data_IF_878791774623
#
_entry.id   IF_878791774623
#
_cell.length_a   1.000
_cell.length_b   1.000
_cell.length_c   1.000
_cell.angle_alpha   90.00
_cell.angle_beta   90.00
_cell.angle_gamma   90.00
#
_symmetry.space_group_name_H-M   'P 1'
#
loop_
_entity.id
_entity.type
_entity.pdbx_description
1 polymer ?
#
# COMPACT_ATOMS: atom_id res chain seq x y z
N UNK A 1 5.64 22.51 4.21
CA UNK A 1 6.34 21.69 4.16
C UNK A 1 6.14 20.25 3.68
N UNK A 2 7.58 19.79 2.75
CA UNK A 2 7.40 18.89 2.00
C UNK A 2 8.41 18.08 2.74
N UNK A 3 7.95 16.39 2.30
CA UNK A 3 8.77 15.28 2.67
C UNK A 3 10.59 15.76 2.36
N UNK A 4 11.01 15.32 2.59
CA UNK A 4 12.43 15.56 2.76
C UNK A 4 13.26 14.47 1.87
N UNK A 5 13.68 14.88 0.56
CA UNK A 5 14.51 14.42 -0.74
C UNK A 5 15.14 13.31 -0.12
N UNK A 6 15.82 13.09 0.91
CA UNK A 6 16.61 12.43 0.94
C UNK A 6 16.33 10.65 1.84
N UNK A 7 15.18 10.82 2.24
CA UNK A 7 14.19 9.80 2.84
C UNK A 7 13.83 9.18 2.05
N UNK A 8 13.19 9.83 0.65
CA UNK A 8 11.93 9.06 -0.30
C UNK A 8 12.91 8.40 -1.40
N UNK A 9 12.42 7.21 -1.47
CA UNK A 9 12.87 6.03 -2.67
C UNK A 9 12.01 5.67 -3.13
N UNK A 10 12.15 5.04 -4.23
CA UNK A 10 11.66 4.64 -5.37
C UNK A 10 11.09 3.31 -4.99
N UNK A 11 9.70 2.73 -4.88
CA UNK A 11 9.32 1.62 -4.96
C UNK A 11 7.96 1.38 -5.50
N UNK A 12 7.61 0.09 -5.95
CA UNK A 12 6.65 -0.30 -6.75
C UNK A 12 5.27 -0.70 -6.17
N UNK A 13 4.33 -0.26 -6.92
CA UNK A 13 2.98 -0.99 -6.04
C UNK A 13 2.52 -2.05 -7.55
N UNK A 14 1.56 -2.91 -7.20
CA UNK A 14 0.75 -3.72 -7.79
C UNK A 14 -0.26 -3.66 -7.38
N UNK A 15 -1.55 -3.44 -8.28
CA UNK A 15 -2.85 -3.50 -8.12
C UNK A 15 -3.09 -4.87 -7.85
N UNK A 16 -3.72 -5.37 -6.94
CA UNK A 16 -4.51 -6.43 -6.20
C UNK A 16 -6.24 -6.71 -7.02
N UNK A 17 -5.91 -7.70 -7.97
CA UNK A 17 -7.03 -8.01 -9.36
C UNK A 17 -7.45 -9.06 -8.24
N UNK A 18 -8.54 -9.17 -7.67
CA UNK A 18 -9.14 -10.63 -7.18
C UNK A 18 -9.84 -11.51 -8.29
N UNK A 19 -9.64 -12.67 -8.35
CA UNK A 19 -10.16 -13.46 -9.52
C UNK A 19 -11.05 -14.54 -8.99
N UNK A 20 -11.81 -14.82 -9.60
CA UNK A 20 -12.44 -16.41 -9.02
C UNK A 20 -11.81 -17.37 -9.84
N UNK A 21 -11.86 -18.57 -9.28
CA UNK A 21 -11.38 -20.13 -10.28
C UNK A 21 -12.87 -20.37 -10.53
N UNK A 22 -13.39 -21.33 -11.39
CA UNK A 22 -14.25 -22.45 -11.81
C UNK A 22 -14.81 -23.14 -10.53
N UNK A 23 -13.54 -23.34 -9.62
CA UNK A 23 -14.11 -23.87 -8.52
C UNK A 23 -14.18 -23.25 -6.85
N UNK A 24 -14.73 -21.77 -7.33
CA UNK A 24 -15.26 -21.03 -6.53
C UNK A 24 -14.14 -20.49 -5.43
N UNK A 25 -12.60 -21.21 -5.64
CA UNK A 25 -11.50 -20.32 -4.81
C UNK A 25 -11.55 -18.91 -5.36
N UNK A 26 -11.05 -17.81 -4.67
CA UNK A 26 -10.62 -16.67 -4.90
C UNK A 26 -9.15 -16.37 -4.82
N UNK A 27 -8.60 -16.03 -5.80
CA UNK A 27 -6.69 -15.71 -5.97
C UNK A 27 -6.86 -14.34 -5.86
N UNK A 28 -5.78 -13.76 -5.45
CA UNK A 28 -5.25 -12.19 -5.70
C UNK A 28 -4.30 -12.11 -6.82
N UNK A 29 -4.74 -11.67 -7.98
CA UNK A 29 -3.37 -11.50 -9.19
C UNK A 29 -3.17 -10.13 -8.88
N UNK A 30 -1.53 -9.68 -9.19
CA UNK A 30 -0.98 -8.79 -9.14
C UNK A 30 -1.24 -7.98 -10.69
N UNK A 31 -1.60 -7.01 -11.10
CA UNK A 31 -1.17 -6.16 -12.21
C UNK A 31 -0.25 -5.71 -12.62
N UNK A 32 0.09 -4.80 -13.23
CA UNK A 32 1.27 -4.05 -13.80
C UNK A 32 2.21 -3.27 -12.58
N UNK A 33 3.23 -3.02 -12.57
CA UNK A 33 4.01 -2.48 -11.35
C UNK A 33 4.03 -0.56 -11.68
N UNK A 34 3.86 -0.61 -10.67
CA UNK A 34 3.43 1.40 -11.00
C UNK A 34 4.49 1.63 -10.15
N UNK A 35 5.52 2.62 -10.51
CA UNK A 35 6.93 2.93 -9.72
C UNK A 35 6.07 4.31 -9.30
N UNK A 36 6.64 4.80 -7.51
CA UNK A 36 6.32 5.69 -6.90
C UNK A 36 7.90 6.20 -5.83
N UNK A 37 7.64 7.13 -5.51
CA UNK A 37 8.09 8.02 -4.33
C UNK A 37 7.70 7.72 -2.95
N UNK A 38 8.24 7.15 -2.32
CA UNK A 38 7.56 7.39 -0.72
C UNK A 38 8.50 6.94 0.49
N UNK A 39 8.34 7.74 1.83
CA UNK A 39 9.21 7.24 2.90
C UNK A 39 8.38 6.13 3.93
N UNK A 40 9.73 5.25 3.98
CA UNK A 40 9.35 3.81 4.74
C UNK A 40 9.96 4.11 6.19
N UNK A 41 8.87 3.67 7.08
CA UNK A 41 9.25 3.28 8.34
C UNK A 41 8.49 2.01 9.36
N UNK A 42 9.27 1.33 10.13
CA UNK A 42 8.72 0.13 10.52
C UNK A 42 7.13 0.63 11.11
N UNK A 43 6.64 0.07 12.03
CA UNK A 43 5.17 -0.11 13.00
C UNK A 43 5.82 0.08 14.07
N UNK A 44 5.52 1.17 14.91
CA UNK A 44 5.80 1.15 16.15
C UNK A 44 5.02 2.26 17.19
N UNK A 45 3.74 3.02 16.65
CA UNK A 45 2.97 3.65 17.59
C UNK A 45 2.49 2.79 18.67
N UNK A 46 1.83 3.24 19.54
CA UNK A 46 1.11 2.46 20.75
C UNK A 46 -0.74 2.17 19.80
N UNK A 47 -0.74 3.53 19.43
CA UNK A 47 -2.23 2.54 18.49
C UNK A 47 -1.88 1.73 17.67
N UNK A 48 -0.66 1.16 16.68
CA UNK A 48 -0.68 0.37 16.28
C UNK A 48 -0.47 -1.23 17.07
N UNK A 49 0.18 -0.82 17.95
CA UNK A 49 0.67 -1.71 18.65
C UNK A 49 -0.76 -2.41 19.42
N UNK A 50 -1.43 -1.57 20.08
CA UNK A 50 -3.31 -2.18 20.63
C UNK A 50 -3.83 -2.60 19.42
N UNK A 51 -3.84 -2.39 17.97
CA UNK A 51 -4.90 -3.20 16.93
C UNK A 51 -4.07 -4.28 16.34
N UNK A 52 -2.60 -4.20 16.10
CA UNK A 52 -2.42 -5.10 15.47
C UNK A 52 -1.41 -6.31 16.39
N UNK A 53 -1.15 -5.77 17.84
CA UNK A 53 -0.53 -6.52 18.72
C UNK A 53 1.05 -7.29 17.75
N UNK A 54 1.23 -8.52 17.88
CA UNK A 54 2.22 -9.41 17.88
C UNK A 54 2.40 -8.75 16.51
N UNK A 55 1.69 -8.74 15.52
CA UNK A 55 1.50 -8.48 13.82
C UNK A 55 2.23 -6.87 13.93
N UNK A 56 2.33 -6.15 14.81
CA UNK A 56 3.18 -4.55 14.55
C UNK A 56 4.54 -5.03 13.84
N UNK A 57 5.21 -5.95 14.10
CA UNK A 57 6.39 -6.29 13.96
C UNK A 57 7.01 -6.97 12.12
N UNK A 58 5.90 -7.08 11.59
CA UNK A 58 5.64 -7.69 10.45
C UNK A 58 4.75 -5.65 9.51
N UNK A 59 4.47 -4.90 10.11
CA UNK A 59 3.64 -4.00 9.57
C UNK A 59 5.00 -2.88 9.43
N UNK A 60 4.63 -2.31 8.24
CA UNK A 60 5.82 -0.84 7.73
C UNK A 60 4.70 0.44 7.34
N UNK A 61 4.99 1.47 7.78
CA UNK A 61 4.27 2.70 7.32
C UNK A 61 5.25 3.19 5.96
N UNK A 62 4.16 3.18 4.83
CA UNK A 62 4.65 4.04 3.60
C UNK A 62 3.94 5.15 3.61
N UNK A 63 4.64 6.20 3.43
CA UNK A 63 4.44 7.80 3.02
C UNK A 63 4.75 8.65 1.92
N UNK A 64 3.62 8.81 1.26
CA UNK A 64 3.91 9.08 -0.23
C UNK A 64 3.36 11.17 -0.04
N UNK A 65 4.38 11.65 -0.51
CA UNK A 65 4.46 12.71 -0.88
C UNK A 65 3.36 13.24 -2.07
N UNK A 66 2.53 13.40 -1.77
CA UNK A 66 2.01 14.22 -3.03
C UNK A 66 0.13 14.68 -2.96
N UNK A 67 -0.29 14.91 -3.94
CA UNK A 67 -1.99 15.16 -4.01
C UNK A 67 -2.56 13.92 -4.45
N UNK A 68 -3.22 13.56 -3.21
CA UNK A 68 -4.19 12.31 -3.97
C UNK A 68 -5.60 13.23 -4.10
N UNK A 69 -6.21 12.04 -4.54
CA UNK A 69 -7.95 12.04 -4.80
C UNK A 69 -8.34 10.58 -4.51
N UNK A 70 -9.69 11.43 -3.96
CA UNK A 70 -10.51 10.07 -2.93
C UNK A 70 -11.67 9.86 -4.27
N UNK A 71 -11.32 9.04 -5.03
CA UNK A 71 -12.31 8.29 -5.69
C UNK A 71 -13.05 7.13 -4.90
N UNK A 72 -14.34 6.75 -5.06
CA UNK A 72 -15.15 5.37 -4.50
C UNK A 72 -15.79 5.02 -6.08
N UNK A 73 -14.88 3.99 -5.81
CA UNK A 73 -15.36 3.03 -7.05
C UNK A 73 -16.76 2.29 -6.90
N UNK A 74 -17.64 1.89 -7.71
CA UNK A 74 -18.78 1.72 -8.02
C UNK A 74 -18.99 0.51 -6.66
N UNK A 75 -18.08 -0.12 -6.87
CA UNK A 75 -18.28 -1.70 -5.73
C UNK A 75 -18.05 -0.93 -4.00
N UNK A 76 -18.19 0.47 -3.93
CA UNK A 76 -18.31 0.98 -2.68
C UNK A 76 -16.72 1.22 -2.05
N UNK A 77 -15.35 0.52 -2.90
CA UNK A 77 -13.98 0.88 -2.34
C UNK A 77 -13.49 2.33 -1.98
N UNK A 78 -12.81 2.47 -0.99
CA UNK A 78 -12.43 3.83 -1.09
C UNK A 78 -10.64 3.93 -2.31
N UNK A 79 -10.68 4.79 -3.03
CA UNK A 79 -9.39 4.41 -4.40
C UNK A 79 -9.18 5.68 -4.35
N UNK A 80 -7.76 5.53 -3.74
CA UNK A 80 -6.63 7.18 -3.73
C UNK A 80 -5.90 6.79 -5.17
N UNK A 81 -6.32 8.00 -5.91
CA UNK A 81 -5.93 7.92 -6.96
C UNK A 81 -4.40 9.37 -6.39
N UNK A 82 -3.29 8.89 -7.28
CA UNK A 82 -2.09 9.71 -6.39
C UNK A 82 -1.27 9.80 -8.53
N UNK A 83 -1.02 10.77 -9.17
CA UNK A 83 -0.41 10.95 -10.42
C UNK A 83 -1.44 9.74 -11.41
N UNK A 84 -0.44 9.18 -12.03
CA UNK A 84 -0.68 7.60 -12.51
C UNK A 84 -1.22 6.56 -11.54
N UNK A 85 -1.00 6.47 -10.39
CA UNK A 85 -1.03 5.48 -9.91
C UNK A 85 -2.85 5.19 -9.17
N UNK A 86 -3.52 4.41 -8.94
CA UNK A 86 -4.40 4.18 -7.88
C UNK A 86 -4.69 3.21 -6.88
N UNK A 87 -4.15 3.93 -5.94
CA UNK A 87 -3.75 3.31 -4.57
C UNK A 87 -5.20 2.19 -3.63
N UNK A 88 -5.13 0.93 -3.59
CA UNK A 88 -6.44 0.78 -2.57
C UNK A 88 -6.11 -0.33 -1.63
N UNK A 89 -6.45 -0.83 -0.87
CA UNK A 89 -6.84 -1.36 0.44
C UNK A 89 -6.58 -2.66 -0.28
N UNK A 90 -5.80 -3.56 -0.06
CA UNK A 90 -5.19 -5.04 -0.53
C UNK A 90 -4.31 -5.05 -1.71
N UNK A 91 -4.22 -3.87 -1.91
CA UNK A 91 -3.12 -3.61 -3.08
C UNK A 91 -1.95 -4.09 -2.62
N UNK A 92 -0.73 -4.25 -3.23
CA UNK A 92 0.32 -5.03 -3.10
C UNK A 92 1.74 -3.94 -2.84
N UNK A 93 2.80 -3.77 -2.66
CA UNK A 93 3.73 -3.10 -2.46
C UNK A 93 5.13 -4.01 -2.64
N UNK A 94 5.74 -3.83 -3.75
CA UNK A 94 7.34 -4.42 -3.40
C UNK A 94 8.07 -3.31 -2.73
N UNK A 95 8.50 -3.32 -1.57
CA UNK A 95 9.17 -3.16 -0.84
C UNK A 95 10.95 -3.13 -0.46
N UNK A 96 11.23 -4.46 -1.09
CA UNK A 96 12.51 -5.59 -0.51
C UNK A 96 12.43 -5.82 -1.47
N UNK A 97 11.39 -6.16 -2.55
CA UNK A 97 11.42 -7.15 -4.10
C UNK A 97 11.70 -6.06 -5.08
N UNK A 98 12.30 -6.62 -6.24
CA UNK A 98 12.23 -5.97 -7.44
C UNK A 98 10.97 -5.85 -8.33
N UNK A 99 10.62 -4.52 -8.82
CA UNK A 99 9.42 -4.20 -9.47
C UNK A 99 8.67 -6.25 -10.52
N UNK A 100 9.64 -6.25 -10.80
CA UNK A 100 8.76 -7.57 -11.63
C UNK A 100 8.64 -9.06 -10.60
N UNK A 101 8.84 -8.91 -9.55
CA UNK A 101 7.97 -10.10 -8.64
C UNK A 101 7.02 -9.79 -7.90
N UNK A 102 6.21 -10.75 -7.44
CA UNK A 102 5.18 -10.84 -6.54
C UNK A 102 5.77 -10.07 -5.04
N UNK A 103 4.58 -8.73 -4.86
CA UNK A 103 5.01 -8.07 -3.67
C UNK A 103 5.23 -8.42 -2.73
N UNK A 104 5.82 -8.02 -1.64
CA UNK A 104 6.43 -9.40 -0.28
C UNK A 104 5.60 -7.92 0.52
N UNK A 105 4.81 -6.81 0.56
CA UNK A 105 3.59 -6.60 1.41
C UNK A 105 2.54 -6.20 0.76
N UNK A 106 1.14 -6.29 1.58
CA UNK A 106 0.31 -5.73 1.21
C UNK A 106 -0.33 -4.39 1.92
N UNK A 107 -1.12 -3.86 1.45
CA UNK A 107 -1.98 -2.97 1.68
C UNK A 107 -3.02 -3.18 2.65
N UNK A 108 -2.97 -2.52 4.12
CA UNK A 108 -4.20 -3.10 5.09
C UNK A 108 -4.91 -1.86 5.69
N UNK A 109 -4.38 -0.84 5.36
CA UNK A 109 -5.22 0.18 5.73
C UNK A 109 -4.63 1.54 5.50
N UNK A 110 -5.44 2.46 4.83
CA UNK A 110 -4.92 3.63 4.01
C UNK A 110 -5.75 4.84 5.08
N UNK A 111 -4.42 5.84 5.32
CA UNK A 111 -4.60 7.01 6.45
C UNK A 111 -4.72 8.59 5.44
N UNK A 112 -5.58 8.70 5.47
CA UNK A 112 -5.42 9.64 5.16
C UNK A 112 -5.05 11.21 5.54
N UNK A 113 -4.50 11.39 5.97
CA UNK A 113 -3.74 12.09 7.26
C UNK A 113 -3.26 13.81 5.97
N UNK A 114 -2.36 14.36 6.77
CA UNK A 114 -1.68 15.15 6.09
C UNK A 114 -0.91 14.71 4.94
N UNK A 115 -0.06 13.62 5.02
CA UNK A 115 0.32 12.96 3.79
C UNK A 115 -0.25 11.62 3.99
N UNK A 116 -0.49 11.17 2.79
CA UNK A 116 -1.11 9.68 2.42
C UNK A 116 -0.15 8.37 3.30
N UNK A 117 -0.71 8.33 4.46
CA UNK A 117 0.16 7.20 4.66
C UNK A 117 -0.55 5.48 4.79
N UNK A 118 0.08 4.61 4.18
CA UNK A 118 0.03 3.56 3.53
C UNK A 118 0.39 2.61 5.09
N UNK A 119 -0.85 1.68 5.81
CA UNK A 119 0.25 0.69 6.92
C UNK A 119 -0.13 -0.48 5.36
N UNK A 120 0.88 -0.99 5.48
CA UNK A 120 1.30 -2.48 4.89
C UNK A 120 1.93 -3.23 5.75
N UNK A 121 1.69 -4.68 5.80
CA UNK A 121 2.09 -6.05 6.12
C UNK A 121 2.45 -6.59 5.30
N UNK A 122 3.59 -7.36 6.16
CA UNK A 122 4.22 -8.41 5.26
C UNK A 122 3.27 -9.46 4.53
N UNK A 123 3.24 -10.16 3.58
CA UNK A 123 2.77 -11.46 3.03
C UNK A 123 3.75 -12.54 3.02
#
# INVERSE_FOLDING_TARGET
MRLKRSRLKQYSHRRAIPKKDQEGSSYIEYGQPSSFEAEVWPGGGKLQAEMYGQRISNIKNVRIDGNYELLISNEGKELYQFADMTVCEGDGICLYVPQDHEPDYRIIAIRPYRYLTLEVEKL
#
